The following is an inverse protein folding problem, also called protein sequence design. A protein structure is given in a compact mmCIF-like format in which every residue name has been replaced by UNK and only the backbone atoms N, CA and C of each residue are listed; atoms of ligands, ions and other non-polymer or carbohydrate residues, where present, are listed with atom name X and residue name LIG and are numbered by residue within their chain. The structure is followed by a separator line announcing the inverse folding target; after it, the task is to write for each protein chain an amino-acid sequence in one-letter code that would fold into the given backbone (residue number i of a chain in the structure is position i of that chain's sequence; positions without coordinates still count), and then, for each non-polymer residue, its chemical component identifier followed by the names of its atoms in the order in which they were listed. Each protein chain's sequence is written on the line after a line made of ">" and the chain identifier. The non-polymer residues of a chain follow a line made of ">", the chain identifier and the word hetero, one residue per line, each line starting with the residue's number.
data_IF_812332861503
#
_entry.id   IF_812332861503
#
_cell.length_a   1.000
_cell.length_b   1.000
_cell.length_c   1.000
_cell.angle_alpha   90.00
_cell.angle_beta   90.00
_cell.angle_gamma   90.00
#
_symmetry.space_group_name_H-M   'P 1'
#
loop_
_entity.id
_entity.type
_entity.pdbx_description
1 polymer ?
#
# COMPACT_ATOMS: atom_id res chain seq x y z
N UNK A 1 -4.94 9.25 8.94
CA UNK A 1 -5.50 10.73 8.54
C UNK A 1 -6.79 10.32 8.50
N UNK A 2 -7.43 11.66 8.36
CA UNK A 2 -9.10 12.21 7.86
C UNK A 2 -9.70 11.80 6.60
N UNK A 3 -10.69 10.71 6.39
CA UNK A 3 -10.73 10.24 5.11
C UNK A 3 -12.51 10.71 5.35
N UNK A 4 -13.55 11.12 4.72
CA UNK A 4 -14.86 10.80 5.02
C UNK A 4 -15.24 11.32 6.28
N UNK A 5 -14.87 11.81 7.28
CA UNK A 5 -14.86 11.92 8.76
C UNK A 5 -14.47 10.85 9.35
N UNK A 6 -13.45 9.69 9.23
CA UNK A 6 -13.24 8.90 9.34
C UNK A 6 -11.48 8.52 9.97
N UNK A 7 -11.11 8.35 10.51
CA UNK A 7 -9.96 7.99 10.71
C UNK A 7 -9.05 7.01 9.87
N UNK A 8 -8.44 6.82 8.82
CA UNK A 8 -8.12 5.99 7.91
C UNK A 8 -6.44 5.61 7.99
N UNK A 9 -5.99 4.74 8.25
CA UNK A 9 -4.64 4.03 8.30
C UNK A 9 -4.23 3.22 6.82
N UNK A 10 -2.92 2.88 6.88
CA UNK A 10 -2.49 2.19 6.21
C UNK A 10 -1.92 1.26 6.35
N UNK A 11 -0.94 -0.20 5.48
CA UNK A 11 -0.67 -1.08 6.58
C UNK A 11 0.09 -2.11 5.03
N UNK A 12 1.39 -2.08 4.49
CA UNK A 12 1.55 -3.07 3.91
C UNK A 12 2.02 -4.84 4.69
N UNK A 13 0.67 -4.99 4.68
CA UNK A 13 0.76 -6.68 5.07
C UNK A 13 1.13 -7.54 4.11
N UNK A 14 1.80 -8.78 3.90
CA UNK A 14 1.82 -9.80 2.98
C UNK A 14 0.70 -9.96 1.84
N UNK A 15 -0.92 -9.76 2.58
CA UNK A 15 -1.44 -9.75 1.53
C UNK A 15 -1.77 -8.86 0.45
N UNK A 16 -1.54 -7.54 0.96
CA UNK A 16 -1.57 -6.04 0.28
C UNK A 16 -0.51 -6.21 -0.59
N UNK A 17 0.81 -6.50 -0.15
CA UNK A 17 2.13 -6.65 -1.56
C UNK A 17 1.54 -7.77 -2.71
N UNK A 18 0.58 -8.79 -2.59
CA UNK A 18 0.47 -9.64 -3.83
C UNK A 18 -0.37 -8.64 -4.76
N UNK A 19 -1.40 -8.13 -3.72
CA UNK A 19 -2.64 -7.46 -4.18
C UNK A 19 -2.08 -5.55 -5.14
N UNK A 20 -0.81 -5.47 -4.75
CA UNK A 20 -0.27 -4.06 -4.94
C UNK A 20 0.90 -5.07 -6.06
N UNK A 21 1.67 -6.21 -6.21
CA UNK A 21 1.94 -6.63 -7.07
C UNK A 21 1.02 -7.03 -8.14
N UNK A 22 -0.15 -7.36 -8.28
CA UNK A 22 -1.11 -7.58 -9.37
C UNK A 22 -1.61 -6.11 -10.19
N UNK A 23 -1.42 -4.98 -9.75
CA UNK A 23 -1.45 -3.72 -10.50
C UNK A 23 -0.25 -3.47 -11.06
N UNK A 24 1.05 -3.91 -10.54
CA UNK A 24 2.26 -3.83 -11.55
C UNK A 24 2.40 -4.14 -12.25
N UNK A 25 3.74 -3.71 -13.40
CA UNK A 25 3.88 -4.26 -14.68
C UNK A 25 5.15 -5.53 -13.93
N UNK A 26 4.70 -6.76 -14.94
CA UNK A 26 5.00 -8.14 -14.92
C UNK A 26 4.65 -8.63 -12.91
N UNK A 27 3.75 -8.01 -12.61
CA UNK A 27 3.56 -8.51 -11.00
C UNK A 27 4.98 -8.25 -10.08
N UNK A 28 5.44 -7.12 -10.43
CA UNK A 28 6.64 -6.79 -9.78
C UNK A 28 6.68 -5.77 -8.61
N UNK A 29 6.63 -6.09 -7.47
CA UNK A 29 6.11 -4.89 -6.73
C UNK A 29 7.54 -4.02 -6.71
N UNK A 30 8.18 -4.42 -6.83
CA UNK A 30 10.06 -2.92 -7.66
C UNK A 30 9.49 -2.07 -8.02
N UNK A 31 8.58 -2.44 -8.87
CA UNK A 31 7.96 -1.63 -10.23
C UNK A 31 7.10 -0.42 -9.73
N UNK A 32 6.28 -0.69 -8.77
CA UNK A 32 5.32 0.29 -7.82
C UNK A 32 5.85 1.52 -8.78
N UNK A 33 6.67 2.42 -8.56
CA UNK A 33 6.95 3.77 -9.11
C UNK A 33 6.68 3.94 -10.58
N UNK A 34 6.71 2.94 -11.55
CA UNK A 34 6.02 2.98 -12.63
C UNK A 34 4.64 3.17 -12.74
N UNK A 35 3.60 2.63 -11.74
CA UNK A 35 2.16 2.44 -12.12
C UNK A 35 1.69 3.90 -11.80
N UNK A 36 2.92 4.44 -11.26
CA UNK A 36 2.68 6.03 -11.16
C UNK A 36 2.84 7.19 -12.64
N UNK A 37 3.20 6.45 -13.54
CA UNK A 37 3.81 7.25 -14.40
C UNK A 37 2.68 6.72 -15.51
N UNK A 38 2.01 7.98 -16.23
CA UNK A 38 1.77 7.55 -17.68
C UNK A 38 0.29 9.17 -17.77
N UNK A 39 -1.01 8.79 -18.04
CA UNK A 39 -1.71 10.05 -18.18
C UNK A 39 -2.64 9.85 -16.83
N UNK A 40 -3.12 11.37 -16.52
CA UNK A 40 -3.55 11.73 -15.34
C UNK A 40 -4.89 10.57 -14.94
N UNK A 41 -5.99 10.27 -16.17
CA UNK A 41 -6.79 9.50 -15.71
C UNK A 41 -6.32 8.33 -14.90
N UNK A 42 -5.68 7.70 -16.05
CA UNK A 42 -4.61 6.01 -15.75
C UNK A 42 -4.10 6.14 -14.47
N UNK A 43 -3.34 7.14 -13.49
CA UNK A 43 -2.56 7.43 -12.80
C UNK A 43 -3.40 7.53 -11.44
N UNK A 44 -4.32 7.95 -11.99
CA UNK A 44 -5.45 8.69 -10.42
C UNK A 44 -6.46 7.36 -10.26
N UNK A 45 -6.62 6.43 -11.37
CA UNK A 45 -7.65 5.03 -10.96
C UNK A 45 -6.30 3.99 -10.27
N UNK A 46 -5.08 3.89 -11.17
CA UNK A 46 -4.52 2.91 -10.46
C UNK A 46 -3.86 3.37 -8.68
N UNK A 47 -3.55 4.22 -8.37
CA UNK A 47 -3.26 5.31 -7.19
C UNK A 47 -4.49 5.07 -6.36
N UNK A 48 -5.84 4.59 -6.52
CA UNK A 48 -7.34 5.27 -5.98
C UNK A 48 -6.80 3.57 -5.66
N UNK A 49 -6.46 1.89 -6.03
CA UNK A 49 -6.69 1.05 -6.20
C UNK A 49 -5.67 0.68 -5.24
N UNK A 50 -4.81 1.43 -5.25
CA UNK A 50 -3.50 1.50 -4.18
C UNK A 50 -4.30 1.89 -2.90
N UNK A 51 -4.65 3.09 -2.66
CA UNK A 51 -5.08 3.47 -1.16
C UNK A 51 -5.54 2.80 -0.56
N UNK A 52 -6.61 1.81 -1.77
CA UNK A 52 -7.90 0.96 -1.12
C UNK A 52 -7.19 -0.32 -0.15
N UNK A 53 -5.83 -0.96 -1.15
CA UNK A 53 -5.37 -2.01 -1.33
C UNK A 53 -4.94 -1.81 0.44
N UNK A 54 -3.87 -0.77 0.69
CA UNK A 54 -3.17 -0.67 1.72
C UNK A 54 -4.11 -0.39 2.99
N UNK A 55 -5.27 0.71 2.78
CA UNK A 55 -6.20 0.95 3.94
C UNK A 55 -6.81 -0.61 4.11
N UNK A 56 -7.48 -1.32 3.50
CA UNK A 56 -8.18 -2.70 3.45
C UNK A 56 -6.79 -3.76 4.41
N UNK A 57 -5.85 -3.71 4.09
CA UNK A 57 -4.77 -4.41 5.03
C UNK A 57 -4.65 -3.56 6.36
N UNK A 58 -4.54 -2.39 6.28
CA UNK A 58 -4.56 -1.91 7.68
C UNK A 58 -6.10 -1.81 8.72
N UNK A 59 -7.10 -2.34 8.20
CA UNK A 59 -8.37 -2.65 8.80
C UNK A 59 -8.02 -4.15 8.72
N UNK A 60 -8.05 -4.76 8.02
CA UNK A 60 -7.63 -6.29 8.55
C UNK A 60 -6.84 -6.90 9.43
N UNK A 61 -5.73 -5.68 9.63
CA UNK A 61 -4.66 -6.22 11.06
C UNK A 61 -5.42 -5.51 12.54
N UNK A 62 -6.11 -4.50 12.00
CA UNK A 62 -7.16 -3.61 13.22
C UNK A 62 -8.41 -4.62 13.63
N UNK A 63 -8.56 -5.39 12.88
CA UNK A 63 -9.85 -5.92 13.31
C UNK A 63 -8.89 -7.62 14.00
N UNK A 64 -7.81 -8.29 13.28
CA UNK A 64 -6.98 -9.49 14.08
C UNK A 64 -6.93 -8.91 15.16
N UNK A 65 -6.45 -7.80 15.34
CA UNK A 65 -5.91 -7.37 16.83
C UNK A 65 -7.04 -6.79 17.84
N UNK A 66 -8.25 -6.34 17.04
CA UNK A 66 -9.40 -6.00 18.05
C UNK A 66 -10.49 -6.65 17.51
N UNK A 67 -11.02 -7.97 17.58
CA UNK A 67 -12.27 -8.31 17.31
C UNK A 67 -13.29 -7.95 16.96
N UNK A 68 -13.37 -6.97 18.34
CA UNK A 68 -14.61 -6.01 18.14
C UNK A 68 -14.61 -4.35 17.44
N UNK A 69 -13.31 -4.10 16.12
CA UNK A 69 -13.28 -3.31 15.92
C UNK A 69 -14.29 -3.26 14.23
N UNK A 70 -14.79 -2.43 13.73
CA UNK A 70 -15.92 -2.46 12.54
C UNK A 70 -15.21 -2.60 11.61
N UNK A 71 -14.92 -3.06 10.61
CA UNK A 71 -14.43 -3.53 9.40
C UNK A 71 -15.03 -2.91 8.60
N UNK A 72 -14.31 -1.78 7.97
CA UNK A 72 -14.98 -0.59 7.09
C UNK A 72 -13.58 -0.07 6.50
N UNK A 73 -13.19 -1.12 5.53
CA UNK A 73 -11.89 -0.58 4.44
C UNK A 73 -12.80 0.62 3.49
N UNK A 74 -11.84 1.52 3.38
CA UNK A 74 -12.05 2.45 2.51
C UNK A 74 -12.53 1.79 0.69
N UNK A 75 -12.86 1.91 -0.18
CA UNK A 75 -13.32 1.76 -1.32
C UNK A 75 -13.06 2.20 -2.36
N UNK A 76 -12.55 1.90 -3.65
CA UNK A 76 -11.74 2.45 -4.81
C UNK A 76 -12.79 3.84 -4.92
N UNK A 77 -13.96 3.80 -5.12
CA UNK A 77 -15.05 4.68 -5.47
C UNK A 77 -15.19 5.82 -4.10
N UNK A 78 -15.39 5.34 -3.09
CA UNK A 78 -15.00 6.53 -1.80
C UNK A 78 -13.65 7.10 -2.02
N UNK A 79 -12.75 6.56 -2.72
CA UNK A 79 -11.41 6.91 -2.99
C UNK A 79 -10.95 8.15 -4.37
N UNK A 80 -11.91 7.79 -5.26
CA UNK A 80 -12.26 9.05 -6.55
C UNK A 80 -13.29 9.61 -6.21
N UNK A 81 -14.16 9.47 -4.90
CA UNK A 81 -14.97 10.73 -4.55
C UNK A 81 -13.91 11.83 -4.09
N UNK A 82 -13.06 11.81 -3.56
CA UNK A 82 -12.20 12.84 -3.10
C UNK A 82 -12.05 14.11 -3.95
N UNK A 83 -11.93 15.19 -3.12
CA UNK A 83 -11.17 16.05 -3.93
C UNK A 83 -9.88 15.87 -4.26
N UNK A 84 -9.49 16.86 -5.35
CA UNK A 84 -7.74 16.25 -6.02
C UNK A 84 -6.36 16.87 -4.52
N UNK A 85 -6.97 17.70 -3.56
CA UNK A 85 -5.96 17.37 -2.99
C UNK A 85 -6.21 16.52 -1.98
N UNK A 86 -6.94 16.16 -1.22
CA UNK A 86 -7.14 15.02 -0.43
C UNK A 86 -7.02 13.72 -0.64
N UNK A 87 -7.56 13.19 -2.43
CA UNK A 87 -6.47 12.35 -2.79
C UNK A 87 -4.97 12.34 -2.83
N UNK A 88 -4.31 13.47 -3.29
CA UNK A 88 -2.70 14.12 -2.88
C UNK A 88 -2.45 13.30 -1.49
N UNK A 89 -3.34 13.87 -0.50
CA UNK A 89 -2.71 13.46 0.69
C UNK A 89 -2.29 12.10 0.99
N UNK A 90 -3.43 11.64 0.27
CA UNK A 90 -4.29 10.14 1.04
C UNK A 90 -2.60 9.35 -0.05
N UNK A 91 -2.64 9.88 -1.13
CA UNK A 91 -1.38 9.25 -1.84
C UNK A 91 -0.49 8.98 -1.58
N UNK A 92 0.05 10.32 -1.01
CA UNK A 92 1.38 10.37 -0.33
C UNK A 92 1.63 9.78 1.00
N UNK A 93 0.33 9.94 1.73
CA UNK A 93 0.04 8.85 3.50
C UNK A 93 0.33 7.31 2.51
N UNK A 94 -0.34 7.12 1.79
CA UNK A 94 -0.30 5.30 2.09
C UNK A 94 1.63 5.20 0.90
N UNK A 95 1.70 6.37 0.31
CA UNK A 95 3.31 5.98 -0.15
C UNK A 95 4.61 5.85 0.61
N UNK A 96 3.97 6.63 1.95
CA UNK A 96 5.01 6.95 2.70
C UNK A 96 4.94 5.67 3.87
N UNK A 97 3.73 5.43 3.90
CA UNK A 97 3.72 3.81 4.54
C UNK A 97 4.37 2.88 3.90
N UNK A 98 3.93 2.10 2.50
CA UNK A 98 4.55 1.61 1.92
C UNK A 98 5.72 1.53 1.49
N UNK A 99 6.49 2.49 1.43
CA UNK A 99 8.22 2.80 1.86
C UNK A 99 8.88 2.38 2.85
N UNK A 100 7.83 2.47 4.14
CA UNK A 100 8.51 2.39 5.27
C UNK A 100 8.64 0.68 5.78
N UNK A 101 7.36 0.02 5.53
CA UNK A 101 6.94 -0.92 5.27
C UNK A 101 7.76 -1.97 4.89
N UNK A 102 8.04 -1.44 3.26
CA UNK A 102 9.07 -2.11 2.83
C UNK A 102 10.59 -2.58 3.07
N UNK A 103 10.78 -1.38 4.03
CA UNK A 103 12.53 -1.10 4.40
C UNK A 103 12.62 -2.31 5.65
N UNK A 104 11.19 -2.68 6.53
CA UNK A 104 11.42 -3.66 7.37
C UNK A 104 11.14 -4.53 7.06
N UNK A 105 10.89 -5.00 5.69
CA UNK A 105 11.05 -6.89 5.27
C UNK A 105 11.97 -6.58 4.93
N UNK A 106 12.99 -6.24 4.19
CA UNK A 106 13.97 -6.32 3.39
C UNK A 106 15.52 -6.16 3.94
N UNK A 107 15.57 -5.79 5.34
CA UNK A 107 16.79 -6.45 6.31
C UNK A 107 17.42 -7.82 6.54
N UNK A 108 17.77 -8.28 5.44
CA UNK A 108 18.22 -9.82 4.94
C UNK A 108 20.06 -9.67 5.29
N UNK A 109 20.68 -9.52 5.81
CA UNK A 109 22.20 -9.37 6.08
C UNK A 109 22.32 -10.72 4.79
N UNK A 110 23.31 -9.91 3.62
CA UNK A 110 23.44 -10.94 2.69
C UNK A 110 24.19 -12.49 3.32
N UNK A 111 24.35 -13.46 3.01
CA UNK A 111 24.70 -14.34 3.42
C UNK A 111 26.37 -14.02 3.33
N UNK A 112 26.74 -14.31 4.38
CA UNK A 112 28.71 -14.53 4.60
C UNK A 112 28.84 -15.64 3.85
N UNK A 113 29.81 -15.65 2.47
CA UNK A 113 30.20 -16.21 1.52
C UNK A 113 31.19 -17.21 2.39
N UNK A 114 31.05 -17.94 2.95
CA UNK A 114 31.99 -19.53 3.30
C UNK A 114 33.20 -19.57 2.25
N UNK A 115 34.47 -19.17 2.64
CA UNK A 115 35.03 -19.87 1.48
C UNK A 115 35.51 -21.39 1.84
N UNK A 116 34.99 -22.13 0.82
CA UNK A 116 35.48 -23.24 0.65
C UNK A 116 37.26 -23.44 1.28
N UNK A 117 37.41 -24.75 2.10
CA UNK A 117 39.17 -24.56 2.14
C UNK A 117 39.45 -25.30 1.02
N UNK A 118 40.70 -25.31 0.87
CA UNK A 118 41.75 -25.60 0.03
C UNK A 118 42.86 -26.66 0.79
#
# INVERSE_FOLDING_TARGET
>A
MIIHGKERGFFLSTGASIEIADICPDKDLKRVGEILQGSYGEVTMVGAEFIAIMNKAYESSLRYEQPDHPYDPITVDEVLSLSPTVYAEAMQAAMETFAQDSKQTVEVEPPKKEKAPQ
#
